data_IF_693690961664
#
_entry.id   IF_693690961664
#
_cell.length_a   1.000
_cell.length_b   1.000
_cell.length_c   1.000
_cell.angle_alpha   90.00
_cell.angle_beta   90.00
_cell.angle_gamma   90.00
#
_symmetry.space_group_name_H-M   'P 1'
#
loop_
_entity.id
_entity.type
_entity.pdbx_description
1 polymer ?
#
# COMPACT_ATOMS: atom_id res chain seq x y z
N UNK A 1 16.30 -6.54 6.67
CA UNK A 1 14.56 -6.17 6.29
C UNK A 1 14.29 -4.96 5.90
N UNK A 2 14.35 -4.22 4.67
CA UNK A 2 14.34 -2.80 4.77
C UNK A 2 12.62 -1.90 4.42
N UNK A 3 12.82 -1.52 5.62
CA UNK A 3 11.37 -1.01 5.94
C UNK A 3 11.75 0.53 5.01
N UNK A 4 10.83 0.52 4.27
CA UNK A 4 10.53 1.55 3.51
C UNK A 4 9.50 2.73 4.21
N UNK A 5 9.85 4.17 4.01
CA UNK A 5 9.05 5.43 5.21
C UNK A 5 9.03 6.15 4.23
N UNK A 6 7.51 6.38 3.98
CA UNK A 6 6.98 7.14 3.33
C UNK A 6 6.23 8.42 4.06
N UNK A 7 7.36 9.88 3.75
CA UNK A 7 7.20 10.69 4.60
C UNK A 7 5.65 11.66 3.69
N UNK A 8 4.79 12.07 4.94
CA UNK A 8 3.43 12.53 4.13
C UNK A 8 3.70 14.14 3.82
N UNK A 9 3.08 15.35 2.90
CA UNK A 9 3.08 16.38 2.48
C UNK A 9 2.48 17.42 3.79
N UNK A 10 1.94 16.68 5.25
CA UNK A 10 1.63 17.10 6.35
C UNK A 10 1.47 16.19 7.69
N UNK A 11 1.28 16.80 8.68
CA UNK A 11 1.44 16.35 9.89
C UNK A 11 0.01 15.88 10.38
N UNK A 12 -0.63 14.99 10.21
CA UNK A 12 -2.00 14.25 10.28
C UNK A 12 -2.18 13.57 11.88
N UNK A 13 -2.97 13.24 12.28
CA UNK A 13 -3.84 13.07 13.62
C UNK A 13 -5.06 12.23 13.80
N UNK A 14 -4.86 10.85 13.93
CA UNK A 14 -5.95 9.88 14.16
C UNK A 14 -6.01 8.85 15.48
N UNK A 15 -6.93 8.88 15.53
CA UNK A 15 -7.90 8.49 16.92
C UNK A 15 -6.69 8.79 18.30
N UNK A 16 -6.29 9.91 18.43
CA UNK A 16 -5.04 10.53 19.31
C UNK A 16 -3.35 10.61 18.80
N UNK A 17 -3.44 9.86 18.20
CA UNK A 17 -1.97 9.95 17.77
C UNK A 17 -1.15 10.48 16.37
N UNK A 18 -0.37 11.03 16.69
CA UNK A 18 -0.16 12.11 15.38
C UNK A 18 1.38 11.40 14.56
N UNK A 19 0.98 11.73 12.83
CA UNK A 19 1.81 11.03 12.34
C UNK A 19 2.45 11.84 10.86
N UNK A 20 3.31 12.04 10.74
CA UNK A 20 3.95 12.87 9.49
C UNK A 20 4.32 11.97 8.45
N UNK A 21 4.72 10.56 8.67
CA UNK A 21 4.88 9.33 7.76
C UNK A 21 4.10 7.94 7.70
N UNK A 22 4.24 6.90 6.70
CA UNK A 22 3.74 5.92 6.79
C UNK A 22 4.98 5.09 6.70
N UNK A 23 4.94 3.95 7.75
CA UNK A 23 6.28 2.77 7.87
C UNK A 23 5.41 1.62 7.28
N UNK A 24 6.21 1.32 6.26
CA UNK A 24 5.72 -0.39 5.33
C UNK A 24 6.59 -1.06 5.31
N UNK A 25 6.55 -2.39 5.62
CA UNK A 25 7.27 -3.95 5.65
C UNK A 25 7.19 -4.26 4.06
N UNK A 26 8.40 -4.86 3.67
CA UNK A 26 8.29 -5.79 2.26
C UNK A 26 7.37 -6.64 2.52
N UNK A 27 6.54 -6.61 1.67
CA UNK A 27 5.47 -8.34 1.11
C UNK A 27 6.34 -9.33 1.43
N UNK A 28 6.12 -10.19 2.09
CA UNK A 28 6.32 -12.06 1.93
C UNK A 28 5.69 -12.94 1.24
N UNK A 29 6.68 -14.10 1.15
CA UNK A 29 6.12 -15.19 -0.14
C UNK A 29 4.39 -15.64 0.86
N UNK A 30 4.68 -15.43 2.33
CA UNK A 30 3.25 -16.01 2.90
C UNK A 30 2.23 -14.91 2.44
N UNK A 31 2.15 -13.42 1.92
CA UNK A 31 1.76 -12.82 1.57
C UNK A 31 0.74 -12.51 -0.19
N UNK A 32 1.76 -13.05 -0.64
CA UNK A 32 1.72 -13.71 -2.22
C UNK A 32 1.08 -15.50 -1.85
N UNK A 33 1.24 -16.02 -1.26
CA UNK A 33 0.12 -17.08 -1.18
C UNK A 33 -1.23 -16.92 -0.68
N UNK A 34 -0.98 -16.03 0.10
CA UNK A 34 -2.44 -15.53 0.66
C UNK A 34 -3.30 -14.61 -0.40
N UNK A 35 -2.75 -13.86 -1.11
CA UNK A 35 -3.16 -12.50 -1.80
C UNK A 35 -3.29 -12.76 -3.34
N UNK A 36 -2.43 -13.45 -3.91
CA UNK A 36 -1.96 -13.71 -5.02
C UNK A 36 -1.24 -12.69 -5.68
N UNK A 37 -0.81 -12.03 -7.24
CA UNK A 37 -0.31 -11.30 -7.67
C UNK A 37 -1.56 -9.97 -7.88
N UNK A 38 -0.96 -8.99 -7.24
CA UNK A 38 -1.29 -7.38 -7.58
C UNK A 38 -1.33 -6.99 -9.04
N UNK A 39 -0.89 -7.68 -10.19
CA UNK A 39 -1.05 -7.50 -11.59
C UNK A 39 -0.67 -8.44 -12.09
N UNK A 40 -1.69 -8.43 -12.96
CA UNK A 40 -1.89 -9.43 -14.22
C UNK A 40 -0.76 -8.80 -15.59
N UNK A 41 -0.04 -9.63 -16.46
CA UNK A 41 0.72 -9.10 -17.93
C UNK A 41 -0.22 -10.15 -18.60
N UNK A 42 -1.16 -9.72 -19.80
CA UNK A 42 -1.63 -10.10 -20.80
C UNK A 42 -1.05 -9.64 -22.12
N UNK A 43 -0.77 -10.18 -23.03
CA UNK A 43 -0.52 -9.89 -23.82
C UNK A 43 -1.80 -9.33 -25.15
N UNK A 44 -1.91 -8.33 -25.69
CA UNK A 44 -3.22 -7.71 -26.33
C UNK A 44 -2.27 -6.98 -27.91
N UNK A 45 -2.60 -7.12 -28.75
CA UNK A 45 -2.48 -6.77 -30.11
C UNK A 45 -1.18 -6.62 -30.25
N UNK A 46 -0.24 -7.46 -30.01
CA UNK A 46 1.37 -7.60 -29.86
C UNK A 46 2.36 -6.38 -28.85
N UNK A 47 1.41 -5.75 -28.12
CA UNK A 47 1.70 -5.24 -26.76
C UNK A 47 1.66 -5.95 -25.77
N UNK A 48 2.83 -5.94 -24.59
CA UNK A 48 2.21 -6.45 -23.05
C UNK A 48 1.25 -5.07 -22.63
N UNK A 49 -0.16 -5.35 -21.99
CA UNK A 49 -0.48 -4.94 -21.10
C UNK A 49 -0.47 -5.00 -19.31
N UNK A 50 -0.36 -4.43 -18.75
CA UNK A 50 -0.42 -4.50 -17.70
C UNK A 50 -1.29 -4.10 -16.73
N UNK A 51 -2.32 -4.79 -16.27
CA UNK A 51 -4.01 -4.84 -15.52
C UNK A 51 -3.37 -4.75 -14.05
N UNK A 52 -3.72 -3.97 -12.98
CA UNK A 52 -3.80 -3.75 -11.97
C UNK A 52 -5.10 -4.40 -11.20
N UNK A 53 -4.64 -5.62 -10.25
CA UNK A 53 -5.69 -6.06 -9.22
C UNK A 53 -5.84 -4.96 -8.22
N UNK A 54 -6.97 -3.76 -8.21
CA UNK A 54 -6.86 -2.91 -7.12
C UNK A 54 -7.28 -3.75 -5.86
N UNK A 55 -8.20 -4.83 -5.65
CA UNK A 55 -8.67 -5.33 -4.52
C UNK A 55 -7.17 -5.98 -4.10
N UNK A 56 -6.36 -6.38 -4.73
CA UNK A 56 -5.26 -7.82 -4.19
C UNK A 56 -4.42 -6.62 -3.45
N UNK A 57 -4.09 -5.61 -4.16
CA UNK A 57 -3.38 -3.94 -3.91
C UNK A 57 -3.75 -3.40 -2.62
N UNK A 58 -4.64 -3.16 -2.25
CA UNK A 58 -5.33 -3.09 -1.14
C UNK A 58 -5.34 -3.86 -0.14
N UNK A 59 -5.13 -5.32 -0.85
CA UNK A 59 -4.69 -6.28 0.67
C UNK A 59 -3.49 -6.28 1.28
N UNK A 60 -2.42 -6.03 0.20
CA UNK A 60 -1.45 -5.91 0.10
C UNK A 60 -0.67 -4.89 0.80
N UNK A 61 -1.32 -3.41 1.09
CA UNK A 61 -1.17 -2.65 1.45
C UNK A 61 -1.58 -2.38 3.25
N UNK A 62 -2.52 -2.88 3.15
CA UNK A 62 -3.14 -3.62 5.10
C UNK A 62 -2.46 -3.98 5.45
N UNK A 63 -1.98 -5.12 4.51
CA UNK A 63 -0.95 -6.01 5.30
C UNK A 63 0.69 -5.94 5.38
N UNK A 64 1.20 -4.54 4.63
CA UNK A 64 2.73 -3.86 4.78
C UNK A 64 3.16 -2.73 5.37
N UNK A 65 1.74 -2.16 5.49
CA UNK A 65 1.38 -1.03 6.85
C UNK A 65 1.88 -1.26 8.33
N UNK A 66 2.72 -1.23 8.79
CA UNK A 66 3.58 -0.97 10.32
C UNK A 66 2.95 0.13 10.81
N UNK A 67 3.50 1.01 10.60
CA UNK A 67 3.07 2.72 11.02
C UNK A 67 2.42 3.68 10.54
N UNK A 68 1.73 4.41 11.16
CA UNK A 68 0.75 4.24 12.55
C UNK A 68 -0.43 3.17 12.93
N UNK A 69 -0.85 2.52 11.72
CA UNK A 69 -1.48 1.58 11.55
C UNK A 69 -2.23 1.91 10.02
N UNK A 70 -3.20 0.96 9.68
CA UNK A 70 -3.68 0.76 8.17
C UNK A 70 -5.33 1.78 8.61
N UNK A 71 -5.61 1.11 9.94
CA UNK A 71 -6.99 2.21 10.46
C UNK A 71 -6.85 3.20 10.67
N UNK A 72 -5.72 3.82 10.63
CA UNK A 72 -5.43 5.50 10.70
C UNK A 72 -5.29 6.29 9.61
N UNK A 73 -4.86 5.37 8.36
CA UNK A 73 -5.14 6.22 7.09
C UNK A 73 -6.09 7.20 6.51
N UNK A 74 -7.11 6.52 7.01
CA UNK A 74 -8.45 7.31 6.65
C UNK A 74 -8.66 8.75 6.49
N UNK A 75 -7.10 9.09 7.55
CA UNK A 75 -7.77 10.88 7.34
C UNK A 75 -6.88 11.46 6.06
N UNK A 76 -5.95 10.54 5.25
CA UNK A 76 -5.44 11.03 4.40
C UNK A 76 -6.01 11.99 3.09
N UNK A 77 -5.25 13.10 3.11
CA UNK A 77 -5.71 13.82 1.88
C UNK A 77 -5.65 13.26 0.59
N UNK A 78 -6.32 13.14 -0.61
CA UNK A 78 -5.70 12.42 -1.83
C UNK A 78 -4.63 12.75 -2.32
N UNK A 79 -3.93 13.50 -1.92
CA UNK A 79 -3.17 13.94 -2.01
C UNK A 79 -1.49 12.91 -1.96
N UNK A 80 -1.98 12.84 -0.63
CA UNK A 80 -0.92 11.62 0.39
C UNK A 80 -1.51 10.44 0.04
N UNK A 81 -2.85 10.19 -0.40
CA UNK A 81 -3.33 9.11 -0.52
C UNK A 81 -3.23 8.16 -1.67
N UNK A 82 -2.48 8.97 -2.63
CA UNK A 82 -1.82 8.58 -4.54
C UNK A 82 -0.66 8.75 -4.51
#
# INVERSE_FOLDING_TARGET
MAEKIVPLSKRYEAHGEPFDSVTLREPRFEDLLALGEPYEVQRAAGNNVVIENVDTVAAYVRRCVTAPGIEKLGVLNLADAR
#
